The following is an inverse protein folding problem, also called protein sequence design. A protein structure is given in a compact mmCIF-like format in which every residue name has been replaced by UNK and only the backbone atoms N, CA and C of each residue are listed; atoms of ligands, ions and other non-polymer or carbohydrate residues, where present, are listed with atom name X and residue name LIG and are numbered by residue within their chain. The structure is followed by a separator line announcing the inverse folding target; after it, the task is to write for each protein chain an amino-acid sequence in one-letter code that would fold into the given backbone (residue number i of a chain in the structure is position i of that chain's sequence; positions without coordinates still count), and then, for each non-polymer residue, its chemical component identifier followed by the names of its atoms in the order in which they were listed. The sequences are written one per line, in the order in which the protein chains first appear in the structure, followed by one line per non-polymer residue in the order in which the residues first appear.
data_IF_780408768384
#
_entry.id   IF_780408768384
#
_cell.length_a   1.000
_cell.length_b   1.000
_cell.length_c   1.000
_cell.angle_alpha   90.00
_cell.angle_beta   90.00
_cell.angle_gamma   90.00
#
_symmetry.space_group_name_H-M   'P 1'
#
loop_
_entity.id
_entity.type
_entity.pdbx_description
1 polymer ?
#
# COMPACT_ATOMS: atom_id res chain seq x y z
N UNK A 1 -11.95 -13.39 -10.98
CA UNK A 1 -11.31 -12.96 -12.38
C UNK A 1 -10.25 -12.07 -11.84
N UNK A 2 -9.82 -11.20 -11.21
CA UNK A 2 -8.40 -11.08 -10.68
C UNK A 2 -7.29 -11.84 -10.86
N UNK A 3 -7.27 -12.36 -10.00
CA UNK A 3 -6.36 -13.28 -9.93
C UNK A 3 -6.02 -13.74 -11.10
N UNK A 4 -7.21 -14.21 -12.03
CA UNK A 4 -6.94 -15.36 -13.00
C UNK A 4 -6.25 -14.36 -14.18
N UNK A 5 -6.81 -12.82 -14.35
CA UNK A 5 -6.18 -12.02 -14.95
C UNK A 5 -4.52 -11.88 -14.67
N UNK A 6 -4.54 -11.36 -13.60
CA UNK A 6 -2.91 -11.24 -12.99
C UNK A 6 -2.34 -13.01 -13.43
N UNK A 7 -2.63 -13.96 -13.29
CA UNK A 7 -1.87 -15.03 -13.61
C UNK A 7 -1.44 -15.51 -15.50
N UNK A 8 -2.37 -14.47 -16.09
CA UNK A 8 -2.40 -14.54 -17.32
C UNK A 8 -1.14 -13.82 -18.07
N UNK A 9 -1.18 -12.77 -17.55
CA UNK A 9 -0.92 -11.16 -18.52
C UNK A 9 0.63 -11.31 -17.53
N UNK A 10 1.33 -12.30 -16.70
CA UNK A 10 2.62 -12.45 -16.02
C UNK A 10 2.85 -13.32 -16.45
N UNK A 11 4.56 -12.87 -16.72
CA UNK A 11 5.40 -14.24 -17.57
C UNK A 11 5.86 -15.09 -15.83
N UNK A 12 6.30 -14.75 -14.76
CA UNK A 12 6.34 -15.33 -13.45
C UNK A 12 5.43 -15.88 -12.65
N UNK A 13 5.04 -16.18 -11.66
CA UNK A 13 4.27 -16.66 -10.77
C UNK A 13 4.71 -15.46 -9.98
N UNK A 14 2.96 -14.99 -10.04
CA UNK A 14 2.54 -13.56 -8.72
C UNK A 14 3.28 -13.76 -7.70
N UNK A 15 4.70 -12.55 -7.34
CA UNK A 15 5.41 -12.16 -5.83
C UNK A 15 3.85 -12.08 -4.98
N UNK A 16 4.18 -12.65 -3.71
CA UNK A 16 3.78 -11.49 -2.55
C UNK A 16 4.58 -10.69 -2.14
N UNK A 17 4.06 -9.50 -2.32
CA UNK A 17 5.29 -8.22 -2.17
C UNK A 17 5.19 -8.17 -0.45
N UNK A 18 5.78 -8.52 0.45
CA UNK A 18 5.80 -7.90 2.00
C UNK A 18 5.93 -6.56 1.93
N UNK A 19 5.26 -5.90 1.84
CA UNK A 19 4.90 -4.62 2.46
C UNK A 19 5.07 -4.35 4.03
N UNK A 20 5.86 -4.00 4.71
CA UNK A 20 6.09 -3.60 6.26
C UNK A 20 4.94 -3.05 6.50
N UNK A 21 3.82 -3.45 7.38
CA UNK A 21 2.53 -3.07 7.76
C UNK A 21 1.58 -3.23 7.37
N UNK A 22 1.46 -3.83 6.06
CA UNK A 22 -0.27 -4.36 5.97
C UNK A 22 -0.54 -5.28 6.18
N UNK A 23 -1.79 -6.07 6.60
CA UNK A 23 -2.11 -7.70 6.85
C UNK A 23 -2.82 -8.27 5.78
N UNK A 24 -3.15 -7.02 4.86
CA UNK A 24 -3.04 -7.92 3.36
C UNK A 24 -1.91 -7.18 1.96
N UNK A 25 -1.52 -8.27 1.58
CA UNK A 25 -0.39 -8.51 1.13
C UNK A 25 -1.09 -8.54 -0.69
N UNK A 26 -0.97 -7.10 -1.48
CA UNK A 26 -0.95 -7.53 -2.75
C UNK A 26 -0.08 -8.80 -3.77
N UNK A 27 -0.81 -9.19 -4.94
CA UNK A 27 -0.14 -10.35 -5.78
C UNK A 27 0.44 -8.90 -6.69
N UNK A 28 2.21 -9.06 -6.32
CA UNK A 28 2.72 -8.11 -7.73
C UNK A 28 2.66 -9.38 -8.92
N UNK A 29 2.62 -8.72 -10.17
CA UNK A 29 3.39 -10.04 -11.60
C UNK A 29 3.67 -8.87 -12.36
N UNK A 30 4.74 -8.91 -13.31
CA UNK A 30 5.69 -8.25 -14.36
C UNK A 30 5.00 -8.46 -15.62
N UNK A 31 4.39 -7.47 -16.24
CA UNK A 31 3.44 -7.61 -17.76
C UNK A 31 4.57 -7.08 -18.39
N UNK A 32 5.18 -8.62 -19.54
CA UNK A 32 6.28 -7.59 -20.52
C UNK A 32 5.33 -7.97 -21.66
N UNK A 33 5.28 -6.83 -22.47
CA UNK A 33 5.12 -6.80 -23.77
C UNK A 33 5.88 -6.83 -24.99
N UNK A 34 5.79 -7.74 -26.27
CA UNK A 34 6.58 -7.41 -27.08
C UNK A 34 6.85 -5.91 -27.54
N UNK A 35 8.00 -5.54 -27.90
CA UNK A 35 8.22 -4.58 -28.45
C UNK A 35 8.25 -2.86 -27.95
N UNK A 36 7.57 -2.73 -26.07
CA UNK A 36 7.42 -2.51 -25.35
C UNK A 36 7.85 -2.65 -24.37
N UNK A 37 7.70 -1.48 -23.22
CA UNK A 37 8.47 -0.94 -21.75
C UNK A 37 7.54 -2.34 -21.39
N UNK A 38 7.79 -3.09 -20.15
CA UNK A 38 6.99 -3.83 -19.42
C UNK A 38 6.50 -3.12 -18.15
N UNK A 39 5.51 -2.99 -17.67
CA UNK A 39 5.13 -2.58 -16.14
C UNK A 39 4.46 -3.87 -15.20
N UNK A 40 4.91 -2.97 -13.73
CA UNK A 40 4.03 -4.15 -12.63
C UNK A 40 2.67 -3.92 -12.53
N UNK A 41 2.26 -5.08 -12.78
CA UNK A 41 0.35 -4.94 -12.17
C UNK A 41 0.04 -5.85 -11.01
N UNK A 42 -0.34 -4.83 -9.88
CA UNK A 42 -1.01 -5.28 -8.43
C UNK A 42 -2.18 -5.83 -8.60
N UNK A 43 -2.14 -7.19 -7.76
CA UNK A 43 -3.84 -7.64 -7.50
C UNK A 43 -3.93 -6.69 -6.19
N UNK A 44 -5.17 -5.79 -5.98
CA UNK A 44 -5.56 -5.21 -5.41
C UNK A 44 -6.65 -6.00 -4.63
N UNK A 45 -7.52 -6.76 -3.77
CA UNK A 45 -8.16 -7.56 -3.15
C UNK A 45 -9.25 -6.48 -3.15
N UNK A 46 -10.70 -7.01 -3.54
CA UNK A 46 -11.48 -6.54 -4.16
C UNK A 46 -12.14 -5.47 -2.39
N UNK A 47 -12.73 -4.34 -2.90
CA UNK A 47 -13.55 -3.55 -2.12
C UNK A 47 -14.51 -4.09 -1.35
N UNK A 48 -14.32 -3.57 -0.25
CA UNK A 48 -15.47 -4.11 0.59
C UNK A 48 -15.90 -2.99 1.59
N UNK A 49 -17.86 -3.06 1.05
CA UNK A 49 -18.74 -1.89 1.09
C UNK A 49 -18.05 -1.31 2.68
N UNK A 50 -18.23 0.01 2.76
CA UNK A 50 -17.53 0.60 3.94
C UNK A 50 -16.08 0.32 4.17
N UNK A 51 -15.17 0.39 3.12
CA UNK A 51 -13.87 0.89 3.57
C UNK A 51 -13.72 2.22 3.52
N UNK A 52 -14.17 3.03 3.51
CA UNK A 52 -13.79 4.61 3.61
C UNK A 52 -14.46 5.08 5.16
N UNK A 53 -15.18 4.39 5.76
CA UNK A 53 -15.74 4.37 7.39
C UNK A 53 -14.88 4.08 8.43
N UNK A 54 -13.77 3.38 7.81
CA UNK A 54 -12.53 2.62 9.29
C UNK A 54 -13.05 1.61 9.53
N UNK A 55 -14.05 0.60 9.19
CA UNK A 55 -14.28 -0.85 9.23
C UNK A 55 -12.85 -1.44 9.09
N UNK A 56 -12.13 -2.29 9.69
CA UNK A 56 -11.02 -3.18 9.17
C UNK A 56 -10.34 -3.17 8.10
N UNK A 57 -9.92 -3.68 6.67
CA UNK A 57 -9.13 -3.62 5.96
C UNK A 57 -9.38 -2.65 4.90
N UNK A 58 -10.02 -1.99 5.14
CA UNK A 58 -10.46 -1.19 3.56
C UNK A 58 -9.56 0.45 3.60
N UNK A 59 -8.70 0.99 4.49
CA UNK A 59 -8.11 1.91 4.59
C UNK A 59 -6.43 1.46 4.01
N UNK A 60 -5.97 0.32 4.48
CA UNK A 60 -4.89 -0.25 3.67
C UNK A 60 -4.79 -0.69 2.18
N UNK A 61 -5.74 -1.42 2.09
CA UNK A 61 -6.17 -1.33 0.28
C UNK A 61 -6.07 -0.07 -0.24
N UNK A 62 -6.80 1.23 -0.01
CA UNK A 62 -6.76 2.35 -0.67
C UNK A 62 -5.15 2.89 -0.43
N UNK A 63 -4.25 2.71 0.74
CA UNK A 63 -3.19 3.22 0.49
C UNK A 63 -2.06 2.03 -0.62
N UNK A 64 -2.88 0.93 -0.91
CA UNK A 64 -2.52 0.57 -2.23
C UNK A 64 -2.82 1.13 -3.51
N UNK A 65 -3.85 1.64 -3.80
CA UNK A 65 -3.90 2.58 -4.66
C UNK A 65 -2.95 3.62 -4.85
N UNK A 66 -3.50 4.29 -4.12
CA UNK A 66 -2.62 5.60 -3.90
C UNK A 66 -1.10 5.29 -4.83
N UNK A 67 -0.10 4.27 -4.39
CA UNK A 67 1.18 4.01 -4.76
C UNK A 67 0.68 3.87 -6.46
N UNK A 68 -0.38 3.43 -7.26
CA UNK A 68 -0.32 3.07 -8.51
C UNK A 68 -0.61 4.42 -9.76
N UNK A 69 -0.24 4.14 -10.34
CA UNK A 69 -0.20 5.21 -11.48
C UNK A 69 -1.79 5.04 -12.91
N UNK A 70 -2.37 4.08 -13.04
CA UNK A 70 -3.30 3.92 -14.13
C UNK A 70 -3.89 2.84 -12.68
N UNK A 71 -5.56 2.78 -13.28
CA UNK A 71 -6.40 2.05 -12.41
C UNK A 71 -7.10 0.92 -13.43
N UNK A 72 -7.02 -0.33 -13.29
CA UNK A 72 -7.77 -1.33 -14.24
C UNK A 72 -8.94 -1.70 -13.06
N UNK A 73 -10.43 -1.40 -13.55
CA UNK A 73 -11.97 -1.80 -13.11
C UNK A 73 -11.99 -3.23 -13.90
N UNK A 74 -11.85 -4.09 -12.83
CA UNK A 74 -12.25 -5.73 -13.83
C UNK A 74 -13.20 -5.94 -13.17
N UNK A 75 -14.32 -5.91 -14.15
CA UNK A 75 -15.85 -6.37 -13.50
C UNK A 75 -16.21 -7.75 -14.61
N UNK A 76 -17.24 -8.42 -13.64
CA UNK A 76 -17.75 -9.51 -14.60
C UNK A 76 -18.76 -8.81 -15.05
N UNK A 77 -18.79 -9.38 -16.19
CA UNK A 77 -19.59 -8.70 -17.62
C UNK A 77 -20.98 -9.80 -17.78
N UNK A 78 -20.52 -11.41 -17.30
CA UNK A 78 -21.66 -11.92 -18.07
C UNK A 78 -22.79 -12.07 -16.71
N UNK A 79 -22.42 -11.16 -15.31
CA UNK A 79 -23.18 -11.50 -14.20
C UNK A 79 -23.49 -12.51 -13.53
N UNK A 80 -22.41 -13.48 -13.39
CA UNK A 80 -22.24 -14.65 -13.15
C UNK A 80 -22.64 -14.72 -11.81
N UNK A 81 -22.74 -13.78 -11.07
CA UNK A 81 -23.00 -13.50 -9.57
C UNK A 81 -23.65 -12.68 -9.33
N UNK A 82 -24.57 -12.63 -10.66
CA UNK A 82 -25.98 -11.66 -10.36
C UNK A 82 -26.14 -10.31 -9.77
N UNK A 83 -24.61 -9.53 -9.91
CA UNK A 83 -24.41 -8.53 -9.58
C UNK A 83 -24.38 -7.47 -11.36
N UNK A 84 -24.69 -6.21 -11.05
CA UNK A 84 -24.49 -5.51 -11.69
C UNK A 84 -23.11 -4.54 -11.92
N UNK A 85 -22.39 -5.13 -13.27
CA UNK A 85 -21.32 -4.34 -13.33
C UNK A 85 -21.26 -3.11 -13.14
N UNK A 86 -21.92 -2.18 -13.85
CA UNK A 86 -22.18 -0.58 -13.60
C UNK A 86 -22.00 -0.14 -12.29
N UNK A 87 -23.01 -0.88 -11.13
CA UNK A 87 -22.88 -0.52 -9.87
C UNK A 87 -22.03 -0.80 -9.51
N UNK A 88 -21.67 -2.04 -9.50
CA UNK A 88 -19.95 -2.66 -9.07
C UNK A 88 -19.34 -1.08 -9.35
N UNK A 89 -18.64 -0.90 -10.55
CA UNK A 89 -17.81 0.47 -10.84
C UNK A 89 -17.68 1.44 -10.23
N UNK A 90 -19.45 2.21 -9.68
CA UNK A 90 -19.79 3.05 -9.19
C UNK A 90 -19.52 3.06 -7.71
N UNK A 91 -19.85 1.81 -7.19
CA UNK A 91 -19.93 1.54 -5.73
C UNK A 91 -18.13 2.36 -5.50
N UNK A 92 -17.22 1.57 -6.23
CA UNK A 92 -15.73 1.49 -6.36
C UNK A 92 -15.35 3.18 -6.31
N UNK A 93 -15.94 3.88 -7.33
CA UNK A 93 -15.43 5.06 -7.29
C UNK A 93 -15.99 5.80 -5.93
N UNK A 94 -17.10 5.54 -5.76
CA UNK A 94 -17.36 6.37 -4.84
C UNK A 94 -16.62 6.23 -3.75
N UNK A 95 -16.35 4.88 -3.18
CA UNK A 95 -15.25 4.79 -1.95
C UNK A 95 -13.74 4.96 -2.16
N UNK A 96 -13.48 5.25 -3.40
CA UNK A 96 -12.12 6.11 -3.62
C UNK A 96 -12.34 7.58 -3.92
N UNK A 97 -13.71 8.28 -3.75
CA UNK A 97 -13.90 9.63 -3.79
C UNK A 97 -14.03 9.76 -2.26
N UNK A 98 -14.43 8.89 -1.55
CA UNK A 98 -14.74 9.00 -0.24
C UNK A 98 -13.49 9.19 0.46
N UNK A 99 -12.70 8.86 -0.08
CA UNK A 99 -11.37 8.46 0.68
C UNK A 99 -10.42 9.69 0.38
N UNK A 100 -10.14 9.46 -1.34
CA UNK A 100 -9.61 10.56 -1.46
C UNK A 100 -9.82 11.03 -3.12
N UNK A 101 -10.86 11.92 -3.11
CA UNK A 101 -11.12 12.79 -4.71
C UNK A 101 -10.35 12.92 -5.49
N UNK A 102 -8.51 12.94 -5.05
CA UNK A 102 -7.48 12.98 -6.27
C UNK A 102 -7.23 11.59 -6.88
N UNK A 103 -8.05 10.41 -6.15
CA UNK A 103 -7.72 8.84 -6.98
C UNK A 103 -8.68 8.52 -8.24
N UNK A 104 -9.71 9.82 -7.90
CA UNK A 104 -10.15 9.23 -9.45
C UNK A 104 -9.68 10.41 -10.48
N UNK A 105 -8.50 11.32 -10.49
CA UNK A 105 -8.12 12.16 -11.73
C UNK A 105 -7.41 11.06 -12.01
N UNK A 106 -6.36 10.06 -11.34
CA UNK A 106 -5.58 9.27 -11.92
C UNK A 106 -6.72 8.68 -13.58
N UNK A 107 -5.86 7.81 -14.44
CA UNK A 107 -6.15 7.29 -15.64
C UNK A 107 -6.66 6.07 -15.10
N UNK A 108 -7.60 5.87 -15.92
CA UNK A 108 -8.59 4.75 -15.29
C UNK A 108 -8.98 3.86 -16.92
N UNK A 109 -8.98 2.37 -16.45
CA UNK A 109 -9.79 1.93 -17.97
C UNK A 109 -11.02 0.53 -17.23
N UNK A 110 -12.01 -0.01 -17.85
CA UNK A 110 -12.61 -1.38 -17.53
C UNK A 110 -12.32 -2.06 -18.23
N UNK A 111 -12.36 -2.99 -17.54
CA UNK A 111 -12.05 -4.45 -18.29
C UNK A 111 -13.23 -5.54 -18.18
N UNK A 112 -14.24 -5.75 -18.95
CA UNK A 112 -15.26 -6.09 -18.75
C UNK A 112 -14.55 -7.32 -19.07
N UNK A 113 -14.66 -8.30 -18.39
CA UNK A 113 -14.65 -9.87 -18.34
C UNK A 113 -15.31 -10.65 -17.89
N UNK A 114 -14.53 -11.82 -18.31
CA UNK A 114 -15.83 -13.42 -18.50
C UNK A 114 -16.86 -12.53 -19.83
N UNK A 115 -16.17 -12.41 -20.98
CA UNK A 115 -16.54 -12.42 -21.95
C UNK A 115 -17.12 -13.51 -23.01
N UNK A 116 -16.32 -14.66 -22.30
CA UNK A 116 -16.26 -16.30 -22.54
C UNK A 116 -17.56 -16.59 -21.98
N UNK A 117 -18.15 -16.45 -20.86
CA UNK A 117 -19.63 -16.67 -20.29
C UNK A 117 -20.85 -16.11 -20.92
N UNK A 118 -20.69 -14.86 -21.41
CA UNK A 118 -21.98 -13.85 -22.02
C UNK A 118 -22.83 -14.93 -22.91
N UNK A 119 -24.11 -14.35 -22.11
CA UNK A 119 -25.02 -15.45 -22.81
C UNK A 119 -26.09 -14.16 -23.62
N UNK A 120 -26.12 -14.47 -25.21
CA UNK A 120 -27.21 -13.50 -25.81
C UNK A 120 -26.05 -12.29 -26.58
N UNK A 121 -26.30 -11.14 -26.49
CA UNK A 121 -25.43 -9.98 -27.85
C UNK A 121 -24.82 -9.63 -26.57
N UNK A 122 -23.36 -9.83 -26.67
CA UNK A 122 -22.03 -9.88 -26.33
C UNK A 122 -21.81 -8.06 -26.40
N UNK A 123 -22.09 -7.60 -27.76
CA UNK A 123 -22.27 -5.95 -27.88
C UNK A 123 -23.12 -5.17 -26.62
N UNK A 124 -24.28 -6.12 -25.87
CA UNK A 124 -25.01 -4.79 -25.16
C UNK A 124 -24.61 -4.48 -23.77
N UNK A 125 -24.07 -5.47 -23.10
CA UNK A 125 -23.48 -5.09 -22.13
C UNK A 125 -22.49 -4.23 -22.50
N UNK A 126 -21.57 -4.79 -23.13
CA UNK A 126 -20.27 -3.53 -23.51
C UNK A 126 -21.06 -1.96 -23.91
N UNK A 127 -21.78 -1.98 -24.70
CA UNK A 127 -22.25 -0.94 -25.48
C UNK A 127 -22.94 -0.13 -24.17
N UNK A 128 -23.77 -0.34 -23.01
CA UNK A 128 -23.88 -0.12 -21.92
C UNK A 128 -22.89 0.58 -21.12
N UNK A 129 -21.75 -0.24 -20.66
CA UNK A 129 -20.54 -0.01 -20.18
C UNK A 129 -19.73 1.61 -20.99
N UNK A 130 -19.73 1.41 -22.42
CA UNK A 130 -19.33 2.54 -23.12
C UNK A 130 -20.35 4.02 -22.83
N UNK A 131 -21.59 3.47 -23.00
CA UNK A 131 -22.36 4.42 -23.09
C UNK A 131 -22.33 5.27 -21.52
N UNK A 132 -22.20 4.79 -20.66
CA UNK A 132 -21.77 5.23 -19.02
C UNK A 132 -20.56 5.65 -18.73
N UNK A 133 -19.32 5.31 -19.07
CA UNK A 133 -17.85 5.50 -18.62
C UNK A 133 -17.47 6.01 -19.80
N UNK A 134 -17.51 5.86 -21.18
CA UNK A 134 -16.38 6.76 -21.98
C UNK A 134 -16.89 8.26 -21.77
N UNK A 135 -17.60 8.37 -21.54
CA UNK A 135 -17.86 10.20 -21.66
C UNK A 135 -17.08 11.08 -20.41
N UNK A 136 -16.43 9.76 -19.81
CA UNK A 136 -15.92 10.46 -19.05
C UNK A 136 -14.30 9.70 -18.84
N UNK A 137 -13.83 9.57 -20.13
CA UNK A 137 -12.62 9.06 -20.58
C UNK A 137 -12.07 8.18 -20.12
N UNK A 138 -13.01 7.05 -19.65
CA UNK A 138 -12.44 5.91 -19.14
C UNK A 138 -12.99 4.61 -20.57
N UNK A 139 -11.82 3.87 -21.01
CA UNK A 139 -12.16 3.27 -21.92
C UNK A 139 -12.58 2.00 -21.42
N UNK A 140 -13.47 1.17 -22.52
CA UNK A 140 -13.98 -0.18 -22.04
C UNK A 140 -13.52 -1.30 -22.79
N UNK A 141 -12.93 -2.74 -22.24
CA UNK A 141 -12.44 -3.43 -23.13
C UNK A 141 -12.80 -4.74 -22.57
N UNK A 142 -13.57 -5.37 -23.60
CA UNK A 142 -13.47 -6.49 -23.66
C UNK A 142 -13.18 -7.71 -23.36
N UNK A 143 -12.93 -8.81 -22.23
CA UNK A 143 -11.95 -8.85 -22.31
C UNK A 143 -12.55 -10.62 -21.28
N UNK A 144 -11.87 -11.57 -21.78
CA UNK A 144 -11.95 -12.69 -21.31
C UNK A 144 -10.49 -13.44 -20.75
N UNK A 145 -9.95 -13.12 -19.49
CA UNK A 145 -8.68 -13.76 -18.91
C UNK A 145 -8.96 -15.02 -19.04
N UNK A 146 -9.79 -15.89 -18.66
CA UNK A 146 -9.24 -17.33 -19.65
C UNK A 146 -9.16 -17.81 -20.64
N UNK A 147 -9.65 -16.98 -21.85
CA UNK A 147 -8.76 -17.68 -23.16
C UNK A 147 -8.14 -16.79 -23.46
N UNK A 148 -7.51 -15.77 -22.81
CA UNK A 148 -6.84 -14.71 -23.59
C UNK A 148 -7.35 -13.71 -24.46
N UNK A 149 -8.31 -13.69 -24.77
CA UNK A 149 -9.30 -12.56 -25.63
C UNK A 149 -9.41 -11.16 -24.98
N UNK A 150 -8.70 -10.43 -25.77
CA UNK A 150 -8.84 -9.24 -25.59
C UNK A 150 -7.56 -8.52 -24.83
N UNK A 151 -6.96 -9.03 -24.35
CA UNK A 151 -5.94 -9.01 -23.23
C UNK A 151 -4.43 -8.08 -23.73
N UNK A 152 -4.62 -8.37 -25.00
CA UNK A 152 -3.64 -7.82 -25.36
C UNK A 152 -3.48 -5.94 -25.91
N UNK A 153 -4.76 -5.93 -26.01
CA UNK A 153 -5.52 -4.21 -26.57
C UNK A 153 -5.29 -3.65 -25.34
N UNK A 154 -6.07 -4.26 -24.16
CA UNK A 154 -5.79 -4.00 -22.51
C UNK A 154 -4.80 -3.37 -22.60
N UNK A 155 -3.74 -4.08 -22.35
CA UNK A 155 -2.11 -4.16 -21.95
C UNK A 155 -1.78 -2.80 -22.71
N UNK A 156 -1.58 -2.65 -23.75
CA UNK A 156 -0.88 -1.73 -24.68
C UNK A 156 -1.77 -0.79 -24.46
N UNK A 157 -3.05 -0.63 -24.07
CA UNK A 157 -3.35 0.78 -23.77
C UNK A 157 -3.28 1.26 -21.80
N UNK A 158 -3.14 -0.01 -21.33
CA UNK A 158 -2.12 0.78 -20.19
C UNK A 158 -1.15 1.18 -20.08
N UNK A 159 -0.37 0.46 -21.23
CA UNK A 159 1.26 0.90 -21.47
C UNK A 159 1.24 2.52 -22.39
N UNK A 160 0.23 2.79 -22.62
CA UNK A 160 0.14 3.70 -23.39
C UNK A 160 -0.28 4.70 -22.26
N UNK A 161 -0.97 4.45 -21.06
CA UNK A 161 -1.49 5.52 -20.45
C UNK A 161 -0.33 5.56 -19.21
N UNK A 162 0.74 4.88 -19.01
CA UNK A 162 1.43 5.09 -18.15
C UNK A 162 2.45 5.82 -18.65
N UNK A 163 2.93 5.51 -19.74
CA UNK A 163 3.58 6.58 -20.81
C UNK A 163 3.65 8.11 -20.80
N UNK A 164 2.02 8.56 -20.48
CA UNK A 164 1.95 9.41 -20.43
C UNK A 164 1.69 10.23 -18.91
N UNK A 165 1.98 9.34 -17.57
CA UNK A 165 1.80 9.55 -16.62
C UNK A 165 3.45 10.43 -15.77
N UNK A 166 3.25 11.44 -15.56
CA UNK A 166 4.83 12.04 -14.99
C UNK A 166 5.32 11.15 -14.44
N UNK A 167 6.69 10.94 -14.64
CA UNK A 167 8.33 10.30 -14.26
C UNK A 167 8.94 10.80 -13.05
N UNK A 168 7.90 11.28 -12.54
CA UNK A 168 8.55 12.19 -11.35
C UNK A 168 7.83 11.31 -9.95
N UNK A 169 9.18 10.34 -9.52
CA UNK A 169 8.65 9.76 -8.17
C UNK A 169 7.73 10.15 -7.33
N UNK A 170 6.65 9.83 -6.90
CA UNK A 170 6.35 10.37 -6.04
C UNK A 170 6.92 9.78 -4.79
N UNK A 171 7.65 11.11 -4.34
CA UNK A 171 8.38 10.94 -2.84
C UNK A 171 7.63 10.61 -1.91
N UNK A 172 6.98 9.88 -1.46
CA UNK A 172 6.06 9.92 -0.18
C UNK A 172 7.36 10.26 1.28
N UNK A 173 6.84 11.04 1.60
CA UNK A 173 7.57 11.80 2.79
C UNK A 173 7.62 10.47 3.64
N UNK A 174 8.65 9.80 4.25
CA UNK A 174 8.78 8.73 5.09
C UNK A 174 7.58 8.75 6.18
N UNK A 175 6.58 7.86 5.78
CA UNK A 175 4.96 8.00 6.68
C UNK A 175 5.45 7.52 8.08
N UNK A 176 4.82 9.41 8.66
CA UNK A 176 4.56 9.56 9.85
C UNK A 176 4.51 8.02 10.41
N UNK A 177 5.44 7.60 11.66
CA UNK A 177 5.53 6.59 12.48
C UNK A 177 4.41 7.32 13.68
N UNK A 178 3.11 5.97 13.72
CA UNK A 178 2.47 6.81 14.79
C UNK A 178 2.46 6.77 16.03
N UNK A 179 3.43 5.30 16.11
CA UNK A 179 4.41 5.03 17.43
C UNK A 179 5.41 6.25 17.88
N UNK A 180 5.72 7.01 17.27
CA UNK A 180 6.64 8.24 17.21
C UNK A 180 6.06 9.17 17.90
N UNK A 181 4.88 9.91 17.57
CA UNK A 181 3.92 10.90 17.71
C UNK A 181 3.38 10.20 19.25
N UNK A 182 3.02 9.14 19.84
CA UNK A 182 2.45 8.83 21.10
C UNK A 182 3.78 8.98 21.86
N UNK A 183 4.77 9.40 21.70
CA UNK A 183 6.20 9.63 22.60
C UNK A 183 6.58 11.09 22.75
N UNK A 184 6.14 11.68 21.55
CA UNK A 184 6.52 13.31 21.27
C UNK A 184 6.58 14.15 22.62
N UNK A 185 5.46 14.00 23.42
CA UNK A 185 5.37 15.13 24.67
C UNK A 185 5.04 14.22 26.13
N UNK A 186 5.64 13.21 25.93
CA UNK A 186 5.61 12.22 27.32
C UNK A 186 7.35 12.58 27.50
N UNK A 187 7.45 13.15 29.02
CA UNK A 187 8.15 13.13 29.58
C UNK A 187 8.81 12.15 30.04
N UNK A 188 10.44 12.24 29.85
CA UNK A 188 11.96 11.48 30.32
C UNK A 188 12.59 12.18 31.08
N UNK A 189 13.62 11.34 32.19
CA UNK A 189 14.52 12.00 32.70
C UNK A 189 15.76 11.45 32.69
N UNK A 190 16.85 12.09 32.71
CA UNK A 190 18.63 11.45 32.41
C UNK A 190 19.11 11.97 33.54
N UNK A 191 19.69 10.86 34.28
CA UNK A 191 20.36 10.69 35.82
C UNK A 191 21.10 10.16 35.60
N UNK A 192 22.21 10.37 36.25
CA UNK A 192 23.53 9.40 36.63
C UNK A 192 23.37 8.93 37.63
N UNK A 193 23.84 7.87 37.82
CA UNK A 193 23.32 6.69 38.94
C UNK A 193 25.16 6.86 40.32
N UNK A 194 24.91 6.46 40.84
CA UNK A 194 25.96 6.32 41.82
C UNK A 194 27.31 5.03 41.31
N UNK A 195 26.87 4.84 40.60
CA UNK A 195 27.65 2.92 39.90
C UNK A 195 28.24 3.95 38.45
N UNK A 196 27.97 5.36 38.36
CA UNK A 196 28.29 6.07 36.95
C UNK A 196 27.66 5.57 35.65
N UNK A 197 26.60 4.94 36.25
CA UNK A 197 25.86 4.37 34.89
C UNK A 197 24.92 5.81 34.79
N UNK A 198 24.40 5.74 33.46
CA UNK A 198 23.20 6.52 32.75
C UNK A 198 22.03 6.49 33.04
N UNK A 199 20.86 6.62 33.95
CA UNK A 199 19.58 6.06 33.85
C UNK A 199 18.72 6.79 33.21
N UNK A 200 18.04 6.45 32.34
CA UNK A 200 16.90 7.03 31.76
C UNK A 200 15.24 6.37 31.84
N UNK A 201 15.10 7.84 32.26
CA UNK A 201 13.38 6.86 33.25
C UNK A 201 12.23 8.03 32.57
N UNK A 202 11.06 7.63 32.66
CA UNK A 202 9.75 7.96 32.36
C UNK A 202 8.76 7.38 31.15
N UNK A 203 7.58 7.95 31.79
CA UNK A 203 6.60 7.46 31.01
C UNK A 203 6.79 7.02 28.92
N UNK A 204 7.23 7.89 28.47
CA UNK A 204 7.94 7.39 27.27
C UNK A 204 8.96 6.52 26.78
N UNK A 205 9.93 6.25 27.81
CA UNK A 205 10.69 5.23 27.53
C UNK A 205 9.84 4.15 28.34
N UNK A 206 9.28 3.63 29.00
CA UNK A 206 8.34 2.52 29.51
C UNK A 206 7.29 2.07 28.33
N UNK A 207 6.78 3.07 27.72
CA UNK A 207 5.87 2.84 26.51
C UNK A 207 7.01 2.27 25.65
N UNK A 208 7.99 3.27 24.96
CA UNK A 208 8.74 2.46 24.03
C UNK A 208 9.30 0.95 24.54
N UNK A 209 9.74 0.64 25.09
CA UNK A 209 9.94 -0.76 25.83
C UNK A 209 9.27 -1.42 25.61
N UNK A 210 7.52 -1.36 26.11
CA UNK A 210 6.26 -2.25 26.40
C UNK A 210 5.94 -2.63 24.76
N UNK A 211 6.34 -1.47 23.83
CA UNK A 211 5.97 -1.88 22.68
C UNK A 211 7.17 -2.66 21.47
N UNK A 212 8.46 -2.26 22.07
CA UNK A 212 9.15 -2.83 21.41
C UNK A 212 10.17 -4.30 21.97
N UNK A 213 10.00 -5.19 20.98
CA UNK A 213 10.86 -6.29 21.60
C UNK A 213 12.67 -6.27 20.84
N UNK A 214 13.26 -5.14 22.07
CA UNK A 214 15.30 -4.76 21.65
C UNK A 214 15.26 -6.39 21.77
N UNK A 215 15.37 -7.35 21.83
CA UNK A 215 16.17 -8.68 21.53
C UNK A 215 16.05 -9.18 20.23
N UNK A 216 15.27 -8.78 19.54
CA UNK A 216 14.84 -8.57 17.82
C UNK A 216 15.84 -7.87 16.86
N UNK A 217 16.22 -7.79 15.82
CA UNK A 217 16.81 -7.24 14.83
C UNK A 217 16.63 -5.79 14.60
N UNK A 218 14.74 -6.47 14.40
CA UNK A 218 14.01 -4.98 13.83
C UNK A 218 13.93 -4.33 15.04
N UNK A 219 13.51 -4.46 16.47
CA UNK A 219 13.36 -4.00 17.49
C UNK A 219 14.07 -2.91 17.77
N UNK A 220 15.59 -3.78 17.86
CA UNK A 220 16.70 -2.76 17.95
C UNK A 220 17.66 -1.99 16.97
N UNK A 221 16.91 -2.10 15.74
CA UNK A 221 16.76 -0.92 14.80
C UNK A 221 15.67 0.41 15.24
N UNK A 222 14.22 -0.24 15.66
CA UNK A 222 13.37 0.91 16.09
C UNK A 222 13.95 1.34 17.47
N UNK A 223 14.82 0.79 18.33
CA UNK A 223 15.53 1.46 19.39
C UNK A 223 16.42 2.64 19.08
N UNK A 224 17.15 1.95 18.37
CA UNK A 224 18.44 2.72 17.73
C UNK A 224 17.70 4.55 17.20
N UNK A 225 16.84 3.92 16.66
CA UNK A 225 15.90 5.17 15.55
C UNK A 225 15.10 6.07 17.06
N UNK A 226 14.63 5.37 17.18
CA UNK A 226 13.72 6.17 18.89
C UNK A 226 15.12 7.12 19.14
N UNK A 227 15.91 6.46 19.90
CA UNK A 227 17.29 7.35 20.70
C UNK A 227 17.14 8.47 20.01
N UNK A 228 17.73 7.91 18.69
CA UNK A 228 17.88 9.77 17.60
C UNK A 228 17.10 10.91 17.54
N UNK A 229 16.16 10.32 17.00
CA UNK A 229 14.95 11.03 16.59
C UNK A 229 14.26 11.78 17.90
N UNK A 230 14.49 11.17 18.75
CA UNK A 230 13.78 11.67 20.40
C UNK A 230 15.06 12.41 21.22
N UNK A 231 16.11 12.53 20.39
CA UNK A 231 17.27 13.63 21.08
C UNK A 231 17.67 13.21 22.33
N UNK A 232 17.19 11.89 23.06
CA UNK A 232 18.36 10.89 23.64
C UNK A 232 19.49 11.02 23.83
N UNK A 233 20.02 10.73 22.62
CA UNK A 233 21.56 10.34 22.20
C UNK A 233 21.99 11.98 22.48
N UNK A 234 21.75 12.95 21.85
CA UNK A 234 22.51 14.46 22.12
C UNK A 234 22.06 14.84 23.80
N UNK A 235 21.42 14.48 24.39
CA UNK A 235 21.24 14.94 25.65
C UNK A 235 22.05 13.72 26.88
N UNK A 236 22.41 12.78 25.94
CA UNK A 236 23.48 11.78 26.78
C UNK A 236 25.07 12.08 26.42
N UNK A 237 25.18 12.87 25.32
CA UNK A 237 26.15 13.78 24.92
C UNK A 237 26.57 15.28 25.77
N UNK A 238 25.51 15.24 25.61
CA UNK A 238 25.79 17.05 26.48
C UNK A 238 25.66 16.89 27.85
N UNK A 239 25.31 15.01 28.35
CA UNK A 239 25.74 14.98 30.21
C UNK A 239 27.24 14.49 30.11
N UNK A 240 27.96 14.00 29.14
CA UNK A 240 29.23 14.05 29.24
C UNK A 240 29.45 12.19 29.17
N UNK A 241 28.23 11.63 28.39
CA UNK A 241 28.82 10.23 28.23
C UNK A 241 30.04 9.85 27.19
N UNK A 242 30.64 9.04 27.69
CA UNK A 242 31.64 8.63 27.02
C UNK A 242 31.61 7.05 26.01
N UNK A 243 32.47 6.60 25.56
CA UNK A 243 32.29 5.29 24.83
C UNK A 243 32.92 4.23 25.96
N UNK A 244 32.20 3.63 26.06
CA UNK A 244 31.84 2.42 26.88
C UNK A 244 31.47 3.12 28.54
N UNK A 245 30.58 3.92 28.18
CA UNK A 245 29.70 4.05 29.56
C UNK A 245 28.28 3.15 29.50
N UNK A 246 28.05 2.79 30.91
CA UNK A 246 26.40 1.93 30.71
C UNK A 246 25.30 2.77 30.35
N UNK A 247 24.44 2.44 29.94
CA UNK A 247 23.30 3.03 29.91
C UNK A 247 22.32 2.31 30.21
N UNK A 248 21.43 2.67 31.39
CA UNK A 248 20.33 1.84 31.88
C UNK A 248 18.68 2.47 31.92
N UNK A 249 18.01 1.29 31.10
CA UNK A 249 16.58 2.04 30.78
C UNK A 249 15.84 0.51 31.43
N UNK A 250 15.21 0.55 32.53
CA UNK A 250 13.56 0.13 33.37
C UNK A 250 14.24 -1.33 33.01
N UNK A 251 15.81 -1.99 33.61
CA UNK A 251 16.00 -3.00 33.65
C UNK A 251 16.84 -3.52 31.70
N UNK A 252 16.79 -2.76 31.15
CA UNK A 252 17.66 -3.06 30.03
C UNK A 252 19.41 -2.40 30.32
N UNK A 253 20.47 -2.52 29.66
CA UNK A 253 21.64 -2.24 30.40
C UNK A 253 22.41 -2.51 28.98
N UNK A 254 22.79 -1.60 28.48
CA UNK A 254 23.51 -1.67 27.08
C UNK A 254 24.70 -0.32 27.09
N UNK A 255 25.69 -0.62 26.59
CA UNK A 255 27.40 0.43 26.56
C UNK A 255 26.97 0.94 25.40
N UNK A 256 27.51 2.18 25.81
CA UNK A 256 27.35 3.37 24.81
C UNK A 256 28.57 3.66 23.69
N UNK A 257 28.19 3.29 22.36
CA UNK A 257 29.54 3.88 21.75
C UNK A 257 29.13 4.70 20.39
N UNK A 258 29.87 5.33 20.61
CA UNK A 258 29.60 7.07 19.30
C UNK A 258 29.77 6.33 18.14
#
# INVERSE_FOLDING_TARGET
GKSTLLSRVTNAQPKIANYHFTTLQPNLGVVDLDGAKGFVIADIPGLIEGASEGVGLGLEFLRHIERTKVMIHVVDAAGTEGRDPIADIRAIMKELEAYDPKLLEKPQVIAANKMDAVYGDENEIVQSLRREFEKDGIRVFPISAVSGKGLKELLYHVQELLDHCDSEPVIYEPEFDPALRFFKDEPYTISQAADGAFEIEGPKIEKMLGYTNIDSEKGFLFFQKFMKEQGILKELEAQGIEDGDTVRMYGFEFDYYK
#
